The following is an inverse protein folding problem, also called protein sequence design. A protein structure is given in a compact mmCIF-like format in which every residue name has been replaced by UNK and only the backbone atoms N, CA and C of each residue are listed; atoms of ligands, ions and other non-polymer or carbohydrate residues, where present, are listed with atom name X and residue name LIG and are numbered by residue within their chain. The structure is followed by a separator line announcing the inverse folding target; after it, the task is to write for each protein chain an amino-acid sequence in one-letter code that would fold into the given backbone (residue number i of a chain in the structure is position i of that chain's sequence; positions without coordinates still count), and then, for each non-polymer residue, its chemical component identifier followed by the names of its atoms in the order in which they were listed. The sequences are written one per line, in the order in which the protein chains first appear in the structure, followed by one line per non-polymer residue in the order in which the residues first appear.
data_IF_380307469299
#
_entry.id   IF_380307469299
#
_cell.length_a   1.000
_cell.length_b   1.000
_cell.length_c   1.000
_cell.angle_alpha   90.00
_cell.angle_beta   90.00
_cell.angle_gamma   90.00
#
_symmetry.space_group_name_H-M   'P 1'
#
loop_
_entity.id
_entity.type
_entity.pdbx_description
1 polymer ?
#
# COMPACT_ATOMS: atom_id res chain seq x y z
N UNK A 1 -37.21 -6.84 -6.11
CA UNK A 1 -36.12 -7.96 -6.30
C UNK A 1 -34.56 -7.34 -6.79
N UNK A 2 -34.58 -5.89 -6.75
CA UNK A 2 -33.33 -5.47 -7.29
C UNK A 2 -32.36 -5.35 -5.75
N UNK A 3 -32.65 -4.82 -4.62
CA UNK A 3 -31.96 -5.03 -3.60
C UNK A 3 -30.90 -6.35 -3.33
N UNK A 4 -30.94 -7.44 -3.74
CA UNK A 4 -30.19 -8.38 -3.39
C UNK A 4 -29.14 -8.63 -4.48
N UNK A 5 -29.53 -7.99 -5.41
CA UNK A 5 -28.46 -8.02 -6.72
C UNK A 5 -27.23 -7.32 -6.74
N UNK A 6 -27.81 -5.84 -5.96
CA UNK A 6 -27.12 -4.72 -5.68
C UNK A 6 -25.68 -5.33 -4.48
N UNK A 7 -26.63 -5.50 -3.50
CA UNK A 7 -25.75 -6.13 -2.25
C UNK A 7 -24.86 -7.48 -2.67
N UNK A 8 -25.01 -8.51 -3.47
CA UNK A 8 -24.20 -9.43 -4.16
C UNK A 8 -23.01 -8.50 -4.36
N UNK A 9 -23.18 -7.62 -5.47
CA UNK A 9 -22.18 -7.27 -6.72
C UNK A 9 -21.15 -6.04 -5.80
N UNK A 10 -21.52 -5.61 -4.31
CA UNK A 10 -20.80 -4.81 -3.99
C UNK A 10 -20.35 -5.32 -2.87
N UNK A 11 -20.46 -6.84 -2.20
CA UNK A 11 -20.07 -7.50 -1.36
C UNK A 11 -18.67 -8.06 -2.17
N UNK A 12 -19.09 -8.63 -3.59
CA UNK A 12 -18.55 -9.45 -4.52
C UNK A 12 -17.28 -8.48 -4.77
N UNK A 13 -17.57 -7.45 -4.98
CA UNK A 13 -16.55 -6.42 -5.47
C UNK A 13 -15.34 -6.13 -4.19
N UNK A 14 -16.07 -6.26 -3.15
CA UNK A 14 -15.36 -5.61 -1.95
C UNK A 14 -14.41 -7.02 -1.44
N UNK A 15 -14.54 -8.21 -1.92
CA UNK A 15 -13.61 -9.28 -2.01
C UNK A 15 -12.95 -9.78 -2.67
N UNK A 16 -13.63 -9.17 -4.14
CA UNK A 16 -12.35 -8.95 -5.03
C UNK A 16 -11.13 -8.20 -4.71
N UNK A 17 -11.65 -6.83 -4.34
CA UNK A 17 -10.52 -6.34 -3.85
C UNK A 17 -9.51 -6.31 -2.53
N UNK A 18 -10.21 -7.09 -1.83
CA UNK A 18 -9.59 -7.59 -0.85
C UNK A 18 -8.44 -8.91 -1.28
N UNK A 19 -8.93 -9.57 -2.24
CA UNK A 19 -8.52 -10.23 -2.92
C UNK A 19 -7.10 -10.17 -3.52
N UNK A 20 -7.23 -8.92 -4.36
CA UNK A 20 -6.56 -8.05 -4.98
C UNK A 20 -5.25 -7.65 -4.22
N UNK A 21 -5.56 -6.97 -3.27
CA UNK A 21 -4.41 -6.62 -2.44
C UNK A 21 -3.20 -7.69 -1.70
N UNK A 22 -4.16 -8.76 -1.50
CA UNK A 22 -3.38 -10.03 -1.14
C UNK A 22 -2.75 -10.66 -1.74
N UNK A 23 -3.21 -10.92 -3.59
CA UNK A 23 -2.40 -11.35 -4.32
C UNK A 23 -1.30 -10.60 -4.96
N UNK A 24 -1.43 -9.34 -4.69
CA UNK A 24 -0.73 -8.46 -5.01
C UNK A 24 0.48 -8.34 -4.23
N UNK A 25 0.59 -7.85 -2.70
CA UNK A 25 1.77 -8.24 -1.90
C UNK A 25 2.25 -9.53 -1.53
N UNK A 26 2.05 -10.81 -2.12
CA UNK A 26 2.34 -11.91 -2.47
C UNK A 26 3.11 -11.66 -3.84
N UNK A 27 3.33 -11.40 -4.75
CA UNK A 27 3.81 -10.97 -6.42
C UNK A 27 4.54 -9.93 -5.45
N UNK A 28 4.51 -8.85 -4.92
CA UNK A 28 5.71 -7.77 -4.28
C UNK A 28 7.09 -8.62 -3.79
N UNK A 29 5.72 -9.50 -2.44
CA UNK A 29 7.03 -10.02 -1.76
C UNK A 29 8.18 -11.41 -2.54
N UNK A 30 7.55 -11.90 -2.99
CA UNK A 30 8.00 -13.05 -4.27
C UNK A 30 8.92 -11.66 -5.22
N UNK A 31 8.78 -10.55 -6.13
CA UNK A 31 9.87 -10.00 -6.76
C UNK A 31 10.65 -9.50 -6.10
N UNK A 32 10.10 -8.96 -4.91
CA UNK A 32 11.70 -8.18 -3.95
C UNK A 32 12.48 -9.92 -3.38
N UNK A 33 12.19 -10.52 -2.98
CA UNK A 33 12.90 -11.92 -2.73
C UNK A 33 13.76 -12.11 -3.73
N UNK A 34 12.71 -12.09 -4.91
CA UNK A 34 14.03 -12.94 -6.15
C UNK A 34 14.78 -11.75 -6.32
N UNK A 35 14.75 -10.32 -6.85
CA UNK A 35 15.62 -9.29 -6.84
C UNK A 35 16.94 -9.57 -5.94
N UNK A 36 16.21 -9.54 -4.54
CA UNK A 36 17.27 -9.34 -3.22
C UNK A 36 18.39 -10.83 -3.58
N UNK A 37 17.74 -11.95 -3.93
CA UNK A 37 18.64 -13.22 -3.80
C UNK A 37 19.16 -13.03 -5.23
N UNK A 38 18.65 -12.22 -6.32
CA UNK A 38 20.16 -12.30 -7.53
C UNK A 38 21.11 -11.32 -7.28
N UNK A 39 20.72 -9.92 -6.30
CA UNK A 39 21.48 -9.41 -6.24
C UNK A 39 22.77 -9.94 -5.17
N UNK A 40 22.20 -10.56 -4.39
CA UNK A 40 23.19 -11.32 -3.05
C UNK A 40 24.06 -12.54 -3.56
N UNK A 41 23.46 -12.92 -5.01
CA UNK A 41 23.92 -13.90 -5.71
C UNK A 41 25.21 -13.35 -7.04
N UNK A 42 25.11 -12.18 -7.17
CA UNK A 42 25.86 -11.05 -8.06
C UNK A 42 27.23 -10.80 -7.00
N UNK A 43 26.92 -10.52 -6.03
CA UNK A 43 27.38 -10.36 -4.96
C UNK A 43 28.74 -11.17 -4.98
N UNK A 44 28.26 -12.20 -4.10
CA UNK A 44 28.91 -13.30 -3.95
C UNK A 44 29.26 -14.06 -5.39
N UNK A 45 29.21 -14.08 -6.64
CA UNK A 45 29.83 -14.59 -8.09
C UNK A 45 30.89 -13.24 -7.86
N UNK A 46 30.70 -12.06 -7.50
CA UNK A 46 31.51 -10.93 -7.68
C UNK A 46 33.06 -11.67 -6.86
N UNK A 47 32.53 -11.53 -5.50
CA UNK A 47 33.53 -12.04 -4.63
C UNK A 47 34.63 -12.94 -4.99
N UNK A 48 33.74 -14.32 -5.01
CA UNK A 48 34.93 -15.44 -5.35
C UNK A 48 35.28 -15.58 -7.05
N UNK A 49 34.47 -14.99 -7.83
CA UNK A 49 35.17 -14.31 -8.85
C UNK A 49 36.85 -13.98 -9.24
N UNK A 50 36.51 -12.75 -8.04
CA UNK A 50 37.78 -11.57 -7.64
C UNK A 50 38.73 -11.96 -6.80
N UNK A 51 37.93 -13.17 -5.46
CA UNK A 51 39.15 -13.95 -5.19
C UNK A 51 40.01 -14.60 -5.72
N UNK A 52 39.39 -15.56 -6.85
CA UNK A 52 40.20 -16.13 -7.55
C UNK A 52 41.08 -15.37 -8.84
N UNK A 53 40.51 -14.18 -8.94
CA UNK A 53 41.36 -13.55 -10.21
C UNK A 53 43.11 -12.60 -9.46
N UNK A 54 42.25 -12.11 -8.26
CA UNK A 54 43.58 -11.12 -7.38
C UNK A 54 44.35 -12.08 -6.89
N UNK A 55 44.45 -13.20 -6.96
CA UNK A 55 45.02 -14.28 -6.17
C UNK A 55 46.24 -14.91 -7.14
N UNK A 56 45.85 -14.56 -8.22
CA UNK A 56 47.28 -14.45 -9.34
C UNK A 56 48.36 -14.14 -8.80
N UNK A 57 49.13 -14.15 -8.70
CA UNK A 57 50.95 -13.82 -8.22
C UNK A 57 51.37 -12.87 -9.42
N UNK A 58 50.94 -12.93 -10.79
CA UNK A 58 51.80 -12.89 -11.93
C UNK A 58 51.38 -11.01 -12.07
N UNK A 59 50.02 -10.88 -12.32
CA UNK A 59 49.90 -9.37 -12.22
C UNK A 59 50.56 -8.58 -11.68
N UNK A 60 51.00 -7.88 -12.88
CA UNK A 60 51.72 -6.45 -12.58
C UNK A 60 50.69 -5.53 -12.21
N UNK A 61 51.72 -4.22 -11.10
CA UNK A 61 51.30 -3.24 -10.75
C UNK A 61 50.41 -2.42 -11.09
N UNK A 62 51.04 -2.36 -12.46
CA UNK A 62 49.54 -1.12 -13.46
C UNK A 62 48.81 -1.97 -13.89
N UNK A 63 48.63 -3.09 -13.97
CA UNK A 63 47.37 -4.07 -14.93
C UNK A 63 46.33 -4.17 -13.25
N UNK A 64 46.89 -4.45 -12.21
CA UNK A 64 45.85 -4.24 -10.95
C UNK A 64 45.36 -3.34 -11.03
N UNK A 65 45.91 -2.12 -10.79
CA UNK A 65 45.12 -0.54 -10.71
C UNK A 65 44.63 0.05 -12.20
N UNK A 66 44.85 -0.66 -13.33
CA UNK A 66 43.40 -0.36 -14.26
C UNK A 66 42.29 -1.58 -13.79
N UNK A 67 42.29 -2.62 -13.93
CA UNK A 67 41.17 -3.57 -13.46
C UNK A 67 40.63 -2.72 -12.09
N UNK A 68 41.00 -2.45 -11.17
CA UNK A 68 40.55 -1.56 -9.76
C UNK A 68 39.42 -0.74 -10.27
N UNK A 69 40.39 0.66 -11.42
CA UNK A 69 39.29 1.38 -11.75
C UNK A 69 37.80 0.85 -12.65
N UNK A 70 37.95 0.02 -13.27
CA UNK A 70 37.15 -0.53 -14.23
C UNK A 70 35.96 -0.80 -12.98
N UNK A 71 36.76 -1.62 -12.42
CA UNK A 71 35.53 -2.27 -10.89
C UNK A 71 34.67 -1.34 -10.05
N UNK A 72 35.78 -0.02 -9.89
CA UNK A 72 35.08 1.31 -8.69
C UNK A 72 34.16 1.64 -10.29
N UNK A 73 33.96 1.81 -11.27
CA UNK A 73 33.18 2.22 -12.27
C UNK A 73 31.95 1.38 -12.51
N UNK A 74 32.13 0.03 -12.60
CA UNK A 74 31.07 -1.27 -12.56
C UNK A 74 30.43 -0.97 -11.25
N UNK A 75 30.81 -0.97 -10.10
CA UNK A 75 30.53 -1.13 -8.48
C UNK A 75 29.34 0.39 -8.81
N UNK A 76 29.94 1.60 -9.38
CA UNK A 76 29.14 2.95 -9.12
C UNK A 76 28.18 2.14 -10.07
N UNK A 77 27.81 1.81 -11.22
CA UNK A 77 26.58 1.58 -12.43
C UNK A 77 25.43 1.02 -11.52
N UNK A 78 26.17 -0.38 -10.47
CA UNK A 78 25.21 -1.18 -9.55
C UNK A 78 24.34 -0.19 -8.52
N UNK A 79 25.56 0.11 -8.16
CA UNK A 79 24.67 1.25 -7.19
C UNK A 79 23.90 2.41 -7.15
N UNK A 80 24.00 2.60 -8.92
CA UNK A 80 23.02 3.68 -9.07
C UNK A 80 21.68 2.67 -9.29
N UNK A 81 21.77 1.68 -10.68
CA UNK A 81 20.91 0.96 -10.74
C UNK A 81 19.95 0.59 -9.26
N UNK A 82 20.64 0.42 -8.06
CA UNK A 82 19.99 0.37 -6.80
C UNK A 82 18.97 0.96 -6.22
N UNK A 83 19.86 2.00 -6.00
CA UNK A 83 19.25 3.40 -5.85
C UNK A 83 17.78 4.32 -6.98
N UNK A 84 18.05 3.69 -8.45
CA UNK A 84 16.65 3.68 -9.07
C UNK A 84 15.66 2.84 -8.49
N UNK A 85 15.63 2.02 -8.24
CA UNK A 85 14.85 0.47 -7.69
C UNK A 85 14.24 0.88 -6.45
N UNK A 86 15.31 1.51 -5.68
CA UNK A 86 15.07 2.00 -4.44
C UNK A 86 14.14 3.08 -4.55
N UNK A 87 14.26 3.99 -5.48
CA UNK A 87 13.25 5.13 -5.35
C UNK A 87 12.16 5.08 -6.26
N UNK A 88 11.93 4.06 -7.38
CA UNK A 88 10.58 3.53 -7.80
C UNK A 88 9.89 2.99 -6.73
N UNK A 89 10.30 2.13 -6.13
CA UNK A 89 9.45 1.32 -4.76
C UNK A 89 8.98 2.11 -3.58
N UNK A 90 9.98 3.31 -3.65
CA UNK A 90 9.16 4.66 -2.48
C UNK A 90 7.91 5.22 -3.30
N UNK A 91 8.33 5.42 -4.77
CA UNK A 91 7.21 6.28 -5.69
C UNK A 91 5.84 5.68 -5.57
N UNK A 92 6.04 3.97 -5.67
CA UNK A 92 5.50 2.74 -6.01
C UNK A 92 4.60 3.11 -4.49
N UNK A 93 4.79 2.64 -3.84
CA UNK A 93 4.85 2.66 -1.95
C UNK A 93 3.54 3.67 -1.71
N UNK A 94 4.08 5.46 -2.27
CA UNK A 94 3.60 6.38 -1.86
C UNK A 94 1.95 6.84 -2.51
N UNK A 95 2.10 6.00 -4.02
CA UNK A 95 0.79 5.96 -4.86
C UNK A 95 -0.37 5.10 -3.61
N UNK A 96 0.19 3.98 -3.36
CA UNK A 96 -0.60 2.81 -2.96
C UNK A 96 -1.20 3.50 -1.80
N UNK A 97 -0.65 4.21 -0.35
CA UNK A 97 -0.94 4.40 0.81
C UNK A 97 -2.06 5.89 0.48
N UNK A 98 -2.08 6.22 -0.94
CA UNK A 98 -3.09 7.60 -1.62
C UNK A 98 -4.26 6.18 -1.88
N UNK A 99 -4.23 5.30 -2.57
CA UNK A 99 -5.20 4.98 -2.98
C UNK A 99 -5.75 3.44 -2.25
N UNK A 100 -5.17 3.66 -0.47
CA UNK A 100 -5.44 3.04 0.45
C UNK A 100 -6.81 3.38 0.89
N UNK A 101 -8.28 2.72 0.82
CA UNK A 101 -9.28 3.40 1.25
C UNK A 101 -9.27 3.42 2.77
N UNK A 102 -9.19 4.61 3.61
CA UNK A 102 -9.19 5.24 4.70
C UNK A 102 -9.77 4.56 6.12
N UNK A 103 -9.71 3.39 6.66
CA UNK A 103 -10.55 3.13 7.08
C UNK A 103 -10.70 3.73 8.81
N UNK A 104 -11.61 4.53 8.86
CA UNK A 104 -11.87 4.64 10.11
C UNK A 104 -12.21 4.16 11.36
N UNK A 105 -11.67 4.19 12.58
CA UNK A 105 -11.55 3.31 13.85
C UNK A 105 -12.99 3.66 14.55
N UNK A 106 -13.88 2.69 15.55
CA UNK A 106 -15.03 2.98 15.81
C UNK A 106 -14.97 4.27 16.54
N UNK A 107 -13.89 4.71 17.81
CA UNK A 107 -13.87 5.67 17.72
C UNK A 107 -13.73 7.07 17.61
N UNK A 108 -13.14 7.10 16.32
CA UNK A 108 -12.98 7.86 15.41
C UNK A 108 -14.86 8.46 14.61
N UNK A 109 -15.64 7.23 14.36
CA UNK A 109 -16.88 7.36 14.34
C UNK A 109 -17.59 7.93 15.58
N UNK A 110 -17.53 7.74 16.62
CA UNK A 110 -18.30 8.07 17.74
C UNK A 110 -17.95 9.38 18.15
N UNK A 111 -16.41 10.00 18.29
CA UNK A 111 -16.14 11.45 17.90
C UNK A 111 -16.67 12.31 17.02
N UNK A 112 -16.72 11.87 15.55
CA UNK A 112 -17.26 12.64 14.76
C UNK A 112 -19.21 12.67 15.15
N UNK A 113 -19.84 11.79 15.43
CA UNK A 113 -21.00 11.69 15.87
C UNK A 113 -20.92 13.06 17.41
N UNK A 114 -20.09 12.83 18.02
CA UNK A 114 -20.42 13.62 19.25
C UNK A 114 -19.80 15.61 18.68
N UNK A 115 -18.90 15.16 17.98
CA UNK A 115 -18.36 16.89 17.70
C UNK A 115 -19.47 17.28 16.51
N UNK A 116 -20.40 16.68 15.20
CA UNK A 116 -21.20 17.34 14.87
C UNK A 116 -22.70 17.28 15.36
N UNK A 117 -22.94 17.44 16.65
CA UNK A 117 -24.20 17.66 17.68
C UNK A 117 -24.89 16.34 16.86
N UNK A 118 -24.45 15.00 17.40
CA UNK A 118 -26.05 14.20 17.41
C UNK A 118 -26.26 13.94 18.65
N UNK A 119 -27.42 13.75 18.62
CA UNK A 119 -28.54 14.11 20.16
C UNK A 119 -27.83 12.62 21.00
N UNK A 120 -28.06 12.96 22.25
CA UNK A 120 -28.04 11.22 22.82
C UNK A 120 -28.71 10.02 22.40
N UNK A 121 -29.93 10.59 22.69
CA UNK A 121 -31.03 9.44 22.05
C UNK A 121 -31.11 8.73 20.86
N UNK A 122 -30.16 9.34 19.55
CA UNK A 122 -30.18 8.90 18.44
C UNK A 122 -28.73 8.78 17.87
N UNK A 123 -27.70 8.96 18.68
CA UNK A 123 -26.30 8.69 18.44
C UNK A 123 -25.95 7.07 18.52
N UNK A 124 -26.44 6.49 19.67
CA UNK A 124 -26.52 4.83 19.39
C UNK A 124 -27.16 4.28 17.96
N UNK A 125 -28.20 4.49 17.35
CA UNK A 125 -28.74 4.27 15.74
C UNK A 125 -27.69 4.69 14.79
N UNK A 126 -27.50 5.98 15.38
CA UNK A 126 -26.16 6.40 14.15
C UNK A 126 -25.02 5.73 13.98
N UNK A 127 -24.57 5.22 15.21
CA UNK A 127 -23.13 4.73 15.41
C UNK A 127 -23.35 3.22 14.93
N UNK A 128 -24.43 2.49 15.29
CA UNK A 128 -24.57 1.48 14.94
C UNK A 128 -25.01 1.39 13.40
N UNK A 129 -25.71 1.78 12.71
CA UNK A 129 -26.07 2.37 11.24
C UNK A 129 -24.65 2.33 10.48
N UNK A 130 -23.94 3.58 11.38
CA UNK A 130 -22.34 3.64 10.14
C UNK A 130 -21.56 2.36 10.41
N UNK A 131 -21.49 1.76 11.51
CA UNK A 131 -20.59 0.71 11.83
C UNK A 131 -21.15 -0.71 10.89
N UNK A 132 -22.32 -0.97 11.06
CA UNK A 132 -22.79 -1.80 10.38
C UNK A 132 -22.05 -2.19 8.51
N UNK A 133 -21.37 -1.17 8.13
CA UNK A 133 -21.45 -0.90 6.83
C UNK A 133 -20.06 0.07 5.93
N UNK A 134 -18.59 -0.19 6.23
CA UNK A 134 -18.13 0.36 6.08
C UNK A 134 -18.10 1.46 4.85
N UNK A 135 -19.30 1.20 3.92
CA UNK A 135 -19.42 2.24 2.60
C UNK A 135 -20.07 3.53 3.11
N UNK A 136 -20.93 3.02 4.36
CA UNK A 136 -21.40 4.28 4.63
C UNK A 136 -20.60 5.07 5.69
N UNK A 137 -19.56 4.52 6.42
CA UNK A 137 -18.61 5.49 7.01
C UNK A 137 -18.05 6.31 5.75
N UNK A 138 -17.61 5.81 4.58
CA UNK A 138 -16.86 6.21 3.97
C UNK A 138 -17.96 7.47 3.52
N UNK A 139 -18.97 7.37 3.04
CA UNK A 139 -19.85 8.32 2.53
C UNK A 139 -19.50 9.25 3.60
N UNK A 140 -20.12 8.89 4.52
CA UNK A 140 -20.55 10.03 6.01
C UNK A 140 -19.12 10.80 5.95
N UNK A 141 -17.89 10.54 6.24
CA UNK A 141 -16.58 11.17 6.17
C UNK A 141 -16.21 11.71 4.94
N UNK A 142 -16.84 11.16 3.50
CA UNK A 142 -16.84 12.01 2.58
C UNK A 142 -17.36 13.21 2.04
N UNK A 143 -18.40 13.22 3.29
CA UNK A 143 -19.24 14.72 2.96
C UNK A 143 -18.84 16.16 4.06
N UNK A 144 -18.88 17.22 3.62
CA UNK A 144 -18.78 18.09 4.40
C UNK A 144 -18.99 18.54 5.88
N UNK A 145 -18.43 18.77 6.79
CA UNK A 145 -18.32 18.58 8.02
C UNK A 145 -19.47 19.08 9.16
N UNK A 146 -19.98 20.60 7.99
CA UNK A 146 -21.07 21.15 8.31
C UNK A 146 -22.29 20.69 7.85
N UNK A 147 -22.10 19.87 6.92
CA UNK A 147 -23.29 19.18 6.55
C UNK A 147 -23.93 17.70 6.72
N UNK A 148 -22.65 17.26 7.77
CA UNK A 148 -22.59 15.72 8.15
C UNK A 148 -23.94 15.09 8.80
N UNK A 149 -23.93 16.27 9.88
CA UNK A 149 -25.26 15.70 10.59
C UNK A 149 -26.78 15.74 10.00
N UNK A 150 -27.13 16.55 8.89
CA UNK A 150 -28.28 16.53 8.20
C UNK A 150 -28.03 15.08 7.14
N UNK A 151 -27.23 14.68 6.46
CA UNK A 151 -26.97 13.91 5.38
C UNK A 151 -26.86 12.52 6.26
N UNK A 152 -26.32 12.84 7.41
CA UNK A 152 -26.20 11.34 8.12
C UNK A 152 -28.08 10.79 8.65
N UNK A 153 -28.90 11.92 8.59
CA UNK A 153 -30.41 12.05 9.11
C UNK A 153 -31.16 11.33 7.51
N UNK A 154 -30.55 12.11 6.61
CA UNK A 154 -31.31 11.52 5.18
C UNK A 154 -30.63 10.09 5.06
N UNK A 155 -29.47 9.41 5.19
CA UNK A 155 -29.16 7.91 5.19
C UNK A 155 -29.67 7.17 6.18
N UNK A 156 -29.94 8.02 7.05
CA UNK A 156 -30.67 6.39 8.25
C UNK A 156 -32.26 6.63 7.69
N UNK A 157 -32.94 7.72 7.33
CA UNK A 157 -34.14 7.74 7.23
C UNK A 157 -34.78 8.38 6.14
N UNK A 158 -34.18 8.16 5.14
CA UNK A 158 -34.37 8.63 3.38
C UNK A 158 -35.72 8.09 3.27
N UNK A 159 -36.03 8.86 2.22
CA UNK A 159 -37.41 8.68 1.79
C UNK A 159 -38.18 7.40 1.40
N UNK A 160 -39.09 6.98 2.30
CA UNK A 160 -39.93 5.06 2.42
C UNK A 160 -40.31 5.44 0.87
N UNK A 161 -39.70 4.15 0.27
CA UNK A 161 -40.33 4.09 -0.63
C UNK A 161 -41.87 4.01 -0.51
N UNK A 162 -42.43 4.28 -1.47
CA UNK A 162 -44.00 4.41 -1.49
C UNK A 162 -44.52 2.83 -1.56
#
# INVERSE_FOLDING_TARGET
MSSSIVKIDENERDIEEENWWELWDRRRGTAVAQVLCYAVHAICMLRVYYHVQCTEPEMSRKERKRKARTWEKQLKSVKEAIKDVSEAIKEGNAIIEKARKRIYTEREIYAELVKIGVEKNVRFAAYTFLTKDPTKVRAFFGYPVDERKEFLIQMMYGPEDP
#
